data_IF_245139706613
#
_entry.id   IF_245139706613
#
_cell.length_a   1.000
_cell.length_b   1.000
_cell.length_c   1.000
_cell.angle_alpha   90.00
_cell.angle_beta   90.00
_cell.angle_gamma   90.00
#
_symmetry.space_group_name_H-M   'P 1'
#
loop_
_entity.id
_entity.type
_entity.pdbx_description
1 polymer ?
#
# COMPACT_ATOMS: atom_id res chain seq x y z
N UNK A 1 41.59 -60.56 -15.61
CA UNK A 1 41.95 -59.22 -15.93
C UNK A 1 41.17 -58.19 -16.82
N UNK A 2 40.21 -57.22 -17.22
CA UNK A 2 40.33 -56.19 -16.01
C UNK A 2 39.11 -55.18 -16.65
N UNK A 3 38.32 -54.92 -15.43
CA UNK A 3 37.71 -53.59 -15.59
C UNK A 3 36.70 -53.19 -16.46
N UNK A 4 35.64 -52.57 -16.36
CA UNK A 4 35.33 -51.25 -15.90
C UNK A 4 33.64 -51.54 -15.82
N UNK A 5 32.87 -51.28 -14.62
CA UNK A 5 32.40 -50.38 -13.47
C UNK A 5 32.00 -49.26 -14.12
N UNK A 6 30.79 -48.45 -13.37
CA UNK A 6 29.99 -47.46 -13.74
C UNK A 6 29.47 -47.28 -15.62
N UNK A 7 28.03 -46.87 -14.95
CA UNK A 7 27.72 -45.73 -14.51
C UNK A 7 26.23 -45.83 -14.22
N UNK A 8 25.62 -46.02 -13.34
CA UNK A 8 24.29 -45.67 -13.21
C UNK A 8 23.52 -44.33 -13.71
N UNK A 9 22.20 -44.29 -14.46
CA UNK A 9 21.60 -43.23 -14.95
C UNK A 9 20.60 -43.55 -14.78
N UNK A 10 19.66 -42.46 -14.27
CA UNK A 10 18.42 -42.73 -14.08
C UNK A 10 17.64 -42.69 -12.89
N UNK A 11 18.24 -42.01 -11.36
CA UNK A 11 17.08 -42.15 -10.68
C UNK A 11 17.51 -41.22 -10.20
N UNK A 12 15.87 -40.59 -10.23
CA UNK A 12 15.96 -39.36 -9.03
C UNK A 12 14.86 -38.16 -9.39
N UNK A 13 14.02 -38.41 -10.78
CA UNK A 13 12.83 -37.49 -10.66
C UNK A 13 11.72 -37.75 -9.68
N UNK A 14 11.31 -37.49 -9.34
CA UNK A 14 10.23 -37.59 -8.46
C UNK A 14 10.43 -37.90 -6.68
N UNK A 15 10.03 -36.78 -6.21
CA UNK A 15 9.86 -36.64 -4.83
C UNK A 15 10.45 -34.96 -3.95
N UNK A 16 9.88 -34.20 -3.47
CA UNK A 16 8.92 -34.33 -2.55
C UNK A 16 7.24 -33.40 -2.72
N UNK A 17 5.75 -33.07 -2.57
CA UNK A 17 5.26 -32.46 -2.14
C UNK A 17 4.94 -32.49 -0.77
N UNK A 18 5.79 -31.41 -0.12
CA UNK A 18 5.98 -31.62 1.32
C UNK A 18 4.47 -30.75 1.48
N UNK A 19 4.17 -31.43 2.71
CA UNK A 19 2.60 -31.00 3.32
C UNK A 19 3.05 -29.39 4.05
N UNK A 20 2.45 -28.51 3.54
CA UNK A 20 1.99 -27.08 4.39
C UNK A 20 3.69 -26.80 5.36
N UNK A 21 4.67 -26.46 4.85
CA UNK A 21 6.00 -26.62 5.88
C UNK A 21 5.94 -25.06 6.31
N UNK A 22 5.88 -24.55 7.34
CA UNK A 22 5.80 -23.12 7.73
C UNK A 22 7.06 -22.87 6.85
N UNK A 23 8.17 -23.24 6.50
CA UNK A 23 9.20 -22.93 5.60
C UNK A 23 8.64 -22.49 4.60
N UNK A 24 8.02 -23.46 3.44
CA UNK A 24 7.35 -23.03 2.55
C UNK A 24 6.73 -21.71 2.42
N UNK A 25 5.81 -21.45 3.45
CA UNK A 25 5.22 -20.37 3.50
C UNK A 25 6.06 -19.07 3.65
N UNK A 26 7.15 -19.35 4.48
CA UNK A 26 8.07 -18.20 4.89
C UNK A 26 9.36 -17.84 3.16
N UNK A 27 9.38 -18.86 2.59
CA UNK A 27 9.65 -18.50 1.72
C UNK A 27 8.97 -17.86 0.13
N UNK A 28 7.29 -18.30 0.27
CA UNK A 28 6.25 -17.75 -0.28
C UNK A 28 6.31 -16.03 -0.20
N UNK A 29 6.20 -15.56 1.49
CA UNK A 29 5.81 -14.66 2.25
C UNK A 29 7.59 -14.08 1.47
N UNK A 30 8.75 -14.30 1.70
CA UNK A 30 9.70 -13.64 1.41
C UNK A 30 9.68 -13.14 -0.29
N UNK A 31 9.27 -13.97 -1.19
CA UNK A 31 9.30 -13.71 -2.66
C UNK A 31 8.48 -12.10 -2.61
N UNK A 32 6.83 -12.30 -2.17
CA UNK A 32 5.81 -11.85 -2.39
C UNK A 32 6.50 -10.11 -1.89
N UNK A 33 7.29 -10.26 -0.70
CA UNK A 33 7.79 -8.94 -0.05
C UNK A 33 9.39 -8.22 -0.90
N UNK A 34 9.79 -9.20 -2.01
CA UNK A 34 10.83 -9.33 -2.90
C UNK A 34 10.38 -8.57 -4.43
N UNK A 35 8.57 -8.93 -4.65
CA UNK A 35 7.71 -8.30 -5.54
C UNK A 35 7.45 -7.55 -5.01
N UNK A 36 6.66 -6.64 -3.70
CA UNK A 36 6.36 -5.79 -3.66
C UNK A 36 7.84 -4.68 -3.48
N UNK A 37 8.37 -4.73 -2.83
CA UNK A 37 9.79 -3.73 -2.88
C UNK A 37 10.37 -3.22 -4.84
N UNK A 38 9.88 -4.13 -5.71
CA UNK A 38 10.07 -4.05 -7.05
C UNK A 38 8.84 -2.91 -7.09
N UNK A 39 7.30 -3.59 -7.24
CA UNK A 39 6.17 -2.53 -7.09
C UNK A 39 5.94 -1.23 -6.75
N UNK A 40 6.93 -0.91 -5.52
CA UNK A 40 6.87 0.13 -4.43
C UNK A 40 8.49 1.11 -5.12
N UNK A 41 9.17 0.80 -6.13
CA UNK A 41 10.19 1.41 -6.91
C UNK A 41 9.16 2.23 -7.79
N UNK A 42 8.24 1.97 -8.81
CA UNK A 42 7.47 2.28 -9.53
C UNK A 42 6.73 3.41 -9.31
N UNK A 43 6.82 3.55 -7.88
CA UNK A 43 5.52 4.46 -7.06
C UNK A 43 6.51 5.85 -7.23
N UNK A 44 6.02 6.65 -7.94
CA UNK A 44 6.30 7.89 -8.25
C UNK A 44 5.88 8.75 -7.03
N UNK A 45 6.82 9.32 -6.20
CA UNK A 45 6.33 10.35 -5.38
C UNK A 45 6.58 11.58 -5.30
N UNK A 46 5.28 11.91 -5.24
CA UNK A 46 5.79 14.04 -5.50
C UNK A 46 6.58 14.18 -5.03
N UNK A 47 7.41 15.70 -5.46
CA UNK A 47 8.53 16.48 -4.85
C UNK A 47 7.99 16.88 -3.71
N UNK A 48 8.75 17.48 -3.30
CA UNK A 48 8.28 18.65 -1.87
C UNK A 48 7.44 19.46 -2.42
N UNK A 49 7.93 20.23 -3.64
CA UNK A 49 7.16 21.43 -4.39
C UNK A 49 6.02 21.31 -4.56
N UNK A 50 5.35 19.84 -5.00
CA UNK A 50 4.56 19.77 -5.67
C UNK A 50 3.65 19.29 -4.71
N UNK A 51 4.01 18.66 -3.42
CA UNK A 51 3.21 18.25 -2.25
C UNK A 51 2.45 19.64 -1.28
N UNK A 52 4.22 20.54 -1.34
CA UNK A 52 3.31 21.82 -0.80
C UNK A 52 2.42 22.75 -1.31
N UNK A 53 2.47 22.52 -2.88
CA UNK A 53 1.47 23.37 -3.91
C UNK A 53 0.31 22.58 -3.56
N UNK A 54 0.06 21.67 -3.50
CA UNK A 54 -1.26 20.92 -3.15
C UNK A 54 -2.02 20.69 -1.71
N UNK A 55 -1.11 20.94 -0.81
CA UNK A 55 -1.11 21.15 0.81
C UNK A 55 -1.77 22.40 0.44
N UNK A 56 -1.18 23.37 0.15
CA UNK A 56 -1.67 25.15 0.11
C UNK A 56 -3.12 24.95 -0.41
N UNK A 57 -3.08 24.28 -1.77
CA UNK A 57 -4.32 24.61 -2.19
C UNK A 57 -5.60 23.97 -1.16
N UNK A 58 -5.16 22.80 -0.65
CA UNK A 58 -5.98 22.17 0.05
C UNK A 58 -6.75 23.15 1.18
N UNK A 59 -5.54 23.86 2.08
CA UNK A 59 -5.85 24.95 3.25
C UNK A 59 -6.47 25.86 2.33
N UNK A 60 -6.38 26.78 1.32
CA UNK A 60 -7.65 27.92 0.84
C UNK A 60 -8.81 27.40 0.46
N UNK A 61 -8.90 25.84 -0.27
CA UNK A 61 -10.12 25.58 -0.03
C UNK A 61 -10.84 25.44 0.89
N UNK A 62 -10.20 25.02 1.97
CA UNK A 62 -11.11 24.64 3.76
C UNK A 62 -11.24 25.90 4.40
N UNK A 63 -10.57 26.95 4.19
CA UNK A 63 -10.89 28.38 4.64
C UNK A 63 -11.66 28.78 3.97
N UNK A 64 -12.16 28.47 2.34
CA UNK A 64 -13.13 29.49 2.04
C UNK A 64 -14.34 28.47 2.49
N UNK A 65 -14.35 26.99 2.82
CA UNK A 65 -15.42 26.47 2.89
C UNK A 65 -15.85 27.15 4.51
N UNK A 66 -14.54 27.03 5.32
CA UNK A 66 -14.64 27.20 6.74
C UNK A 66 -15.45 28.92 7.32
N UNK A 67 -15.28 29.37 6.22
CA UNK A 67 -15.79 31.28 6.06
C UNK A 67 -17.42 30.99 5.74
N UNK A 68 -17.57 30.27 4.62
CA UNK A 68 -19.49 29.99 4.43
C UNK A 68 -20.02 29.22 5.07
N UNK A 69 -19.38 28.17 5.77
CA UNK A 69 -20.45 27.83 6.92
C UNK A 69 -20.21 28.50 7.94
N UNK A 70 -19.49 29.20 8.43
CA UNK A 70 -19.47 30.46 9.37
C UNK A 70 -20.63 31.28 9.36
N UNK A 71 -20.43 31.88 8.24
CA UNK A 71 -21.51 32.66 8.05
C UNK A 71 -22.90 31.77 7.81
N UNK A 72 -23.17 30.73 7.61
CA UNK A 72 -24.75 30.28 7.55
C UNK A 72 -24.60 29.80 8.72
N UNK A 73 -23.36 29.42 9.44
CA UNK A 73 -24.05 28.65 11.23
C UNK A 73 -24.29 30.08 11.86
N UNK A 74 -23.87 31.21 11.69
CA UNK A 74 -24.14 32.10 12.42
C UNK A 74 -25.78 33.28 11.99
N UNK A 75 -26.00 33.11 10.43
CA UNK A 75 -27.11 33.60 9.94
C UNK A 75 -28.16 32.34 10.59
N UNK A 76 -28.05 31.25 10.83
CA UNK A 76 -28.67 30.13 11.12
C UNK A 76 -29.25 30.54 12.95
N UNK A 77 -27.92 30.37 13.53
CA UNK A 77 -27.85 30.74 14.94
C UNK A 77 -29.28 32.27 15.71
N UNK A 78 -28.85 33.71 14.07
CA UNK A 78 -29.80 34.45 14.74
C UNK A 78 -31.03 34.25 14.30
N UNK A 79 -31.68 33.53 13.47
CA UNK A 79 -32.71 33.03 12.82
C UNK A 79 -33.35 32.18 13.91
N UNK A 80 -32.55 31.20 14.25
CA UNK A 80 -33.26 30.47 15.24
C UNK A 80 -33.31 31.32 16.96
N UNK A 81 -32.71 32.58 17.38
CA UNK A 81 -32.89 33.19 18.32
C UNK A 81 -34.10 34.07 18.49
N UNK A 82 -34.36 34.30 17.13
CA UNK A 82 -35.16 35.33 16.91
C UNK A 82 -36.52 34.40 16.86
N UNK A 83 -36.80 33.16 16.56
CA UNK A 83 -38.04 32.34 16.53
C UNK A 83 -38.13 31.77 17.98
N UNK A 84 -37.31 31.73 18.90
CA UNK A 84 -37.34 31.63 20.21
C UNK A 84 -37.27 32.54 21.81
N UNK A 85 -37.50 33.69 20.83
CA UNK A 85 -37.91 34.34 21.69
C UNK A 85 -39.38 35.28 21.19
#
# INVERSE_FOLDING_TARGET
MARRKSKDSGGQQAQKASPASLGAKISQLKEFFEESKVEIKKVVWPSRKETVATSIAVVVFTVVVALFLGVVDFGLSQLISVILS
#
